data_IF_886998782994
#
_entry.id   IF_886998782994
#
_cell.length_a   1.000
_cell.length_b   1.000
_cell.length_c   1.000
_cell.angle_alpha   90.00
_cell.angle_beta   90.00
_cell.angle_gamma   90.00
#
_symmetry.space_group_name_H-M   'P 1'
#
loop_
_entity.id
_entity.type
_entity.pdbx_description
1 polymer ?
#
# COMPACT_ATOMS: atom_id res chain seq x y z
N UNK A 1 6.09 -0.37 13.13
CA UNK A 1 6.59 -0.07 11.94
C UNK A 1 6.60 -1.07 10.74
N UNK A 2 6.30 -1.40 9.38
CA UNK A 2 6.28 -2.52 8.69
C UNK A 2 7.72 -2.14 7.72
N UNK A 3 8.30 -3.16 7.35
CA UNK A 3 9.24 -3.55 6.37
C UNK A 3 9.08 -3.00 4.86
N UNK A 4 10.23 -2.62 4.40
CA UNK A 4 9.89 -2.56 2.73
C UNK A 4 9.25 -4.30 2.02
N UNK A 5 10.00 -5.50 2.59
CA UNK A 5 9.57 -6.80 2.44
C UNK A 5 8.35 -7.11 3.09
N UNK A 6 7.33 -6.63 3.88
CA UNK A 6 5.55 -6.85 3.66
C UNK A 6 5.25 -6.22 3.03
N UNK A 7 5.89 -4.73 2.55
CA UNK A 7 4.87 -4.34 1.84
C UNK A 7 5.05 -5.07 0.43
N UNK A 8 6.05 -5.23 0.42
CA UNK A 8 6.36 -6.71 -0.81
C UNK A 8 5.08 -7.40 -0.87
N UNK A 9 5.27 -8.14 0.15
CA UNK A 9 4.64 -9.57 0.49
C UNK A 9 3.29 -9.41 0.36
N UNK A 10 3.12 -7.88 0.92
CA UNK A 10 1.40 -7.75 0.84
C UNK A 10 0.62 -7.44 -0.62
N UNK A 11 1.20 -6.51 -1.42
CA UNK A 11 1.74 -6.26 -3.03
C UNK A 11 1.57 -7.68 -3.43
N UNK A 12 2.13 -8.60 -3.50
CA UNK A 12 1.75 -10.04 -4.41
C UNK A 12 1.20 -10.61 -3.36
N UNK A 13 -0.21 -10.52 -2.15
CA UNK A 13 -1.03 -11.36 -2.26
C UNK A 13 -2.35 -10.57 -2.74
N UNK A 14 -2.28 -9.30 -2.87
CA UNK A 14 -3.40 -8.86 -4.03
C UNK A 14 -3.20 -8.63 -5.04
N UNK A 15 -2.26 -8.64 -5.70
CA UNK A 15 -2.32 -9.39 -7.13
C UNK A 15 -3.48 -9.73 -7.55
N UNK A 16 -3.66 -9.44 -8.93
CA UNK A 16 -5.22 -9.93 -9.28
C UNK A 16 -6.28 -10.14 -8.22
N UNK A 17 -5.91 -9.36 -7.19
CA UNK A 17 -7.22 -8.68 -6.69
C UNK A 17 -8.02 -7.17 -6.93
N UNK A 18 -9.37 -7.12 -6.70
CA UNK A 18 -9.86 -5.77 -7.40
C UNK A 18 -9.73 -4.95 -6.07
N UNK A 19 -9.53 -3.30 -7.21
CA UNK A 19 -9.32 -2.52 -6.56
C UNK A 19 -8.80 -2.19 -5.17
N UNK A 20 -9.94 -2.47 -4.34
CA UNK A 20 -10.42 -2.34 -2.79
C UNK A 20 -9.37 -3.27 -2.03
N UNK A 21 -9.07 -3.81 -2.42
CA UNK A 21 -8.13 -4.85 -1.80
C UNK A 21 -6.67 -3.61 -1.11
N UNK A 22 -6.56 -2.82 -2.04
CA UNK A 22 -5.29 -2.04 -2.16
C UNK A 22 -5.14 -0.99 -0.58
N UNK A 23 -6.41 -0.64 -0.14
CA UNK A 23 -7.13 -0.31 1.06
C UNK A 23 -6.09 -0.45 2.07
N UNK A 24 -5.28 -1.92 1.79
CA UNK A 24 -4.57 -3.16 3.27
C UNK A 24 -3.30 -2.66 3.05
N UNK A 25 -2.96 -1.88 2.09
CA UNK A 25 -1.53 -0.97 1.77
C UNK A 25 -1.05 0.10 2.78
N UNK A 26 -2.66 0.53 3.54
CA UNK A 26 -2.27 1.73 4.26
C UNK A 26 -1.35 1.32 5.86
N UNK A 27 -0.38 2.32 5.70
CA UNK A 27 0.35 2.39 7.31
C UNK A 27 1.89 2.79 6.81
N UNK A 28 2.51 2.70 7.70
CA UNK A 28 3.69 3.13 7.16
C UNK A 28 5.12 2.04 7.36
N UNK A 29 6.40 1.81 5.97
CA UNK A 29 7.09 1.24 5.94
C UNK A 29 8.44 1.64 6.12
N UNK A 30 9.18 0.95 7.00
CA UNK A 30 10.92 1.70 6.65
C UNK A 30 11.44 1.11 5.51
N UNK A 31 12.16 1.67 4.50
CA UNK A 31 13.17 1.30 3.55
C UNK A 31 14.33 2.19 3.82
N UNK A 32 15.61 1.66 3.68
CA UNK A 32 16.61 1.76 4.01
C UNK A 32 17.24 3.32 4.37
N UNK A 33 16.41 4.17 3.51
CA UNK A 33 16.79 5.46 3.23
C UNK A 33 15.36 6.41 3.72
N UNK A 34 14.35 6.09 3.70
CA UNK A 34 13.43 6.58 4.09
C UNK A 34 12.04 5.54 4.84
N UNK A 35 10.86 6.47 5.23
CA UNK A 35 9.64 6.09 5.44
C UNK A 35 9.01 6.33 4.45
N UNK A 36 7.85 5.51 3.90
CA UNK A 36 7.05 5.22 3.01
C UNK A 36 5.66 5.04 3.83
N UNK A 37 4.99 6.51 3.86
CA UNK A 37 3.49 6.81 4.73
C UNK A 37 2.06 6.29 3.94
N UNK A 38 2.01 5.50 3.56
CA UNK A 38 0.53 5.42 2.94
C UNK A 38 -0.79 6.05 4.04
N UNK A 39 -1.06 6.94 3.32
CA UNK A 39 -2.33 7.57 4.80
C UNK A 39 -3.49 7.08 4.23
N UNK A 40 -4.02 7.68 2.67
CA UNK A 40 -4.97 7.13 2.14
C UNK A 40 -4.98 6.47 0.72
N UNK A 41 -6.01 5.46 0.54
CA UNK A 41 -6.12 4.46 -0.64
C UNK A 41 -7.21 4.41 -1.11
N UNK A 42 -7.48 5.49 -2.05
CA UNK A 42 -8.46 5.06 -3.03
C UNK A 42 -9.44 3.97 -3.09
N UNK A 43 -10.59 4.58 -2.74
CA UNK A 43 -11.54 3.21 -3.15
C UNK A 43 -11.67 2.40 -4.35
N UNK A 44 -11.99 3.48 -5.60
CA UNK A 44 -11.93 3.48 -6.71
C UNK A 44 -10.72 4.48 -7.92
N UNK A 45 -10.51 3.34 -8.45
CA UNK A 45 -9.36 4.19 -9.89
C UNK A 45 -9.37 4.88 -10.88
N UNK A 46 -10.54 5.61 -10.43
CA UNK A 46 -11.12 7.29 -11.06
C UNK A 46 -11.52 8.29 -10.32
N UNK A 47 -10.75 8.00 -8.56
CA UNK A 47 -10.89 9.10 -8.06
C UNK A 47 -10.09 9.99 -8.27
N UNK A 48 -10.40 11.17 -7.59
CA UNK A 48 -9.07 12.39 -7.53
C UNK A 48 -8.16 11.94 -6.45
N UNK A 49 -7.09 11.84 -7.65
CA UNK A 49 -5.99 11.27 -6.41
C UNK A 49 -5.72 11.89 -5.02
N UNK A 50 -4.28 10.98 -4.59
CA UNK A 50 -4.23 11.34 -3.06
C UNK A 50 -2.90 11.81 -2.78
#
# INVERSE_FOLDING_TARGET
MQSSTDLRSLLNRIDHRGYPAYKDTKGMYQFPGYVLSIDHVQGDPFASPS
#
